data_IF_736830137391
#
_entry.id   IF_736830137391
#
_cell.length_a   1.000
_cell.length_b   1.000
_cell.length_c   1.000
_cell.angle_alpha   90.00
_cell.angle_beta   90.00
_cell.angle_gamma   90.00
#
_symmetry.space_group_name_H-M   'P 1'
#
loop_
_entity.id
_entity.type
_entity.pdbx_description
1 polymer ?
#
# COMPACT_ATOMS: atom_id res chain seq x y z
N UNK A 1 -7.21 20.64 -10.45
CA UNK A 1 -7.77 19.90 -9.70
C UNK A 1 -6.44 19.24 -8.64
N UNK A 2 -6.97 19.42 -7.51
CA UNK A 2 -6.54 18.17 -6.18
C UNK A 2 -5.86 17.07 -6.09
N UNK A 3 -5.15 16.41 -6.50
CA UNK A 3 -4.96 14.96 -5.81
C UNK A 3 -5.29 14.34 -4.25
N UNK A 4 -5.21 13.20 -4.29
CA UNK A 4 -5.18 12.72 -2.90
C UNK A 4 -3.60 13.05 -2.02
N UNK A 5 -2.84 12.90 -2.99
CA UNK A 5 -1.05 13.16 -2.81
C UNK A 5 -1.14 14.60 -2.38
N UNK A 6 -1.62 15.36 -3.46
CA UNK A 6 -1.10 16.79 -3.26
C UNK A 6 -2.18 17.53 -1.98
N UNK A 7 -3.17 16.82 -1.65
CA UNK A 7 -4.13 17.48 -0.59
C UNK A 7 -3.21 16.85 0.67
N UNK A 8 -2.92 15.89 0.84
CA UNK A 8 -2.19 15.16 1.74
C UNK A 8 -1.30 15.85 2.48
N UNK A 9 -0.09 16.18 1.50
CA UNK A 9 0.96 17.01 1.89
C UNK A 9 0.93 18.56 1.89
N UNK A 10 -0.22 19.60 1.81
CA UNK A 10 -0.66 20.38 1.35
C UNK A 10 -1.30 20.37 3.40
N UNK A 11 -1.99 19.42 3.90
CA UNK A 11 -2.76 19.11 5.15
C UNK A 11 -1.31 19.45 6.09
N UNK A 12 -0.55 18.16 5.38
CA UNK A 12 0.59 18.00 6.28
C UNK A 12 1.41 19.74 6.50
N UNK A 13 2.04 19.81 6.02
CA UNK A 13 2.44 21.77 5.64
C UNK A 13 1.56 22.03 6.34
N UNK A 14 0.48 22.34 6.13
CA UNK A 14 -0.72 23.40 6.93
C UNK A 14 -0.11 22.82 9.03
N UNK A 15 0.11 22.01 9.04
CA UNK A 15 -0.25 21.78 10.50
C UNK A 15 1.56 21.13 10.93
N UNK A 16 2.52 22.03 10.17
CA UNK A 16 3.61 21.38 10.67
C UNK A 16 3.99 20.04 11.29
N UNK A 17 3.66 19.47 10.15
CA UNK A 17 3.90 17.70 10.22
C UNK A 17 4.76 17.15 9.36
N UNK A 18 5.13 15.72 9.87
CA UNK A 18 6.01 15.18 9.23
C UNK A 18 5.07 14.10 8.80
N UNK A 19 5.32 13.49 7.22
CA UNK A 19 4.27 12.63 7.11
C UNK A 19 4.95 11.57 6.87
N UNK A 20 4.25 10.29 7.22
CA UNK A 20 4.62 8.99 6.85
C UNK A 20 4.01 8.38 5.62
N UNK A 21 5.24 7.53 4.95
CA UNK A 21 4.74 6.58 4.15
C UNK A 21 5.18 5.36 4.18
N UNK A 22 4.49 4.40 4.43
CA UNK A 22 4.36 3.19 4.27
C UNK A 22 4.20 2.27 3.19
N UNK A 23 5.53 1.46 3.46
CA UNK A 23 5.51 0.39 2.23
C UNK A 23 4.93 -1.35 2.64
N UNK A 24 4.46 -1.88 1.50
CA UNK A 24 3.93 -3.52 1.56
C UNK A 24 3.89 -3.66 0.42
N UNK A 25 4.13 -5.08 -0.17
CA UNK A 25 3.83 -5.69 -0.57
C UNK A 25 2.41 -6.71 -1.07
N UNK A 26 1.89 -6.04 -2.34
CA UNK A 26 0.27 -6.53 -2.84
C UNK A 26 -0.01 -7.79 -2.62
N UNK A 27 -0.54 -8.48 -1.53
CA UNK A 27 -1.14 -10.02 -1.95
C UNK A 27 -0.05 -10.62 -0.21
N UNK A 28 0.54 -10.25 0.11
CA UNK A 28 1.63 -10.27 1.04
C UNK A 28 0.73 -10.00 2.82
N UNK A 29 0.67 -11.09 3.37
CA UNK A 29 0.79 -12.84 3.23
C UNK A 29 -0.02 -13.41 2.39
N UNK A 30 -1.20 -12.44 2.52
CA UNK A 30 -2.64 -13.33 1.41
C UNK A 30 -3.15 -12.37 0.92
N UNK A 31 -4.27 -12.29 0.18
CA UNK A 31 -5.10 -11.58 -0.41
C UNK A 31 -6.26 -10.16 1.01
N UNK A 32 -6.92 -11.16 2.02
CA UNK A 32 -7.40 -10.91 3.15
C UNK A 32 -6.42 -9.96 3.88
N UNK A 33 -5.57 -10.42 4.29
CA UNK A 33 -4.70 -10.01 5.21
C UNK A 33 -4.17 -8.96 5.04
N UNK A 34 -3.84 -8.89 3.92
CA UNK A 34 -3.19 -8.02 2.91
C UNK A 34 -4.24 -6.91 3.26
N UNK A 35 -5.33 -6.57 2.53
CA UNK A 35 -6.65 -5.63 3.14
C UNK A 35 -6.39 -5.14 4.51
N UNK A 36 -6.40 -5.92 5.19
CA UNK A 36 -6.54 -5.83 6.50
C UNK A 36 -5.65 -4.75 7.32
N UNK A 37 -4.03 -5.18 6.62
CA UNK A 37 -3.18 -4.62 6.79
C UNK A 37 -3.16 -3.18 6.06
N UNK A 38 -3.54 -3.16 4.98
CA UNK A 38 -3.41 -1.83 3.92
C UNK A 38 -4.29 -0.68 5.38
N UNK A 39 -5.95 -1.61 5.25
CA UNK A 39 -6.71 -0.63 6.52
C UNK A 39 -6.10 0.19 7.87
N UNK A 40 -5.86 -0.97 8.38
CA UNK A 40 -4.97 -0.59 9.72
C UNK A 40 -3.72 0.48 9.83
N UNK A 41 -2.83 0.28 8.76
CA UNK A 41 -2.03 1.40 8.16
C UNK A 41 -2.72 2.57 8.06
N UNK A 42 -3.66 2.78 7.75
CA UNK A 42 -4.62 4.04 7.23
C UNK A 42 -4.86 4.33 8.48
N UNK A 43 -5.36 3.37 9.33
CA UNK A 43 -6.38 4.04 10.81
C UNK A 43 -4.88 4.65 11.98
N UNK A 44 -3.97 4.06 11.47
CA UNK A 44 -2.99 3.80 12.82
C UNK A 44 -1.76 5.19 12.27
N UNK A 45 -2.27 6.03 11.59
CA UNK A 45 -1.51 6.71 10.69
C UNK A 45 -0.54 6.58 10.15
N UNK A 46 -0.49 6.11 8.52
CA UNK A 46 -0.10 6.53 7.40
C UNK A 46 -0.34 7.62 7.10
N UNK A 47 0.26 8.17 6.53
CA UNK A 47 -0.28 9.29 5.65
C UNK A 47 -0.70 9.08 3.96
N UNK A 48 0.16 8.40 3.69
CA UNK A 48 0.27 7.75 2.23
C UNK A 48 0.76 6.37 2.47
N UNK A 49 0.60 5.41 1.52
CA UNK A 49 0.68 3.89 1.07
C UNK A 49 1.31 3.61 0.31
N UNK A 50 1.99 2.68 -0.37
CA UNK A 50 3.25 2.28 -1.53
C UNK A 50 2.64 1.14 -1.47
N UNK A 51 2.14 0.28 -2.41
CA UNK A 51 1.47 -1.00 -2.83
C UNK A 51 2.89 -1.25 -3.45
N UNK A 52 3.35 -1.94 -3.38
CA UNK A 52 4.79 -2.88 -4.47
C UNK A 52 3.89 -4.30 -5.07
N UNK A 53 3.98 -3.89 -6.38
CA UNK A 53 3.63 -5.19 -6.91
C UNK A 53 4.61 -6.35 -7.06
N UNK A 54 4.19 -7.45 -6.74
CA UNK A 54 5.06 -8.42 -6.49
C UNK A 54 5.78 -8.91 -7.98
N UNK A 55 7.01 -9.35 -7.93
CA UNK A 55 7.42 -9.24 -9.33
C UNK A 55 9.01 -10.85 -9.00
N UNK A 56 9.00 -11.67 -10.03
CA UNK A 56 9.89 -12.29 -9.95
C UNK A 56 11.42 -12.32 -9.35
N UNK A 57 11.74 -11.07 -9.66
CA UNK A 57 13.09 -10.48 -9.92
C UNK A 57 13.41 -9.41 -9.75
N UNK A 58 12.96 -9.19 -7.96
CA UNK A 58 12.95 -7.67 -7.36
C UNK A 58 14.83 -7.51 -6.72
N UNK A 59 15.73 -6.97 -7.78
CA UNK A 59 16.59 -7.32 -7.32
C UNK A 59 17.53 -6.74 -6.75
N UNK A 60 17.24 -4.95 -6.64
CA UNK A 60 17.45 -3.81 -6.23
C UNK A 60 16.45 -3.50 -4.70
N UNK A 61 15.80 -4.09 -4.11
CA UNK A 61 14.85 -4.25 -3.33
C UNK A 61 15.26 -5.16 -1.50
N UNK A 62 16.23 -6.05 -1.47
CA UNK A 62 16.71 -6.77 -1.33
C UNK A 62 15.95 -8.02 -0.59
N UNK A 63 16.42 -8.81 0.22
CA UNK A 63 16.01 -9.80 0.53
C UNK A 63 14.23 -9.85 1.11
N UNK A 64 13.98 -8.95 1.93
CA UNK A 64 12.71 -9.11 2.66
C UNK A 64 11.79 -8.75 1.60
N UNK A 65 11.54 -7.66 0.73
CA UNK A 65 11.12 -7.86 -0.19
C UNK A 65 11.00 -8.58 -1.12
N UNK A 66 12.14 -9.62 -1.57
CA UNK A 66 12.22 -10.66 -1.99
C UNK A 66 11.35 -11.74 -2.11
N UNK A 67 11.28 -11.58 -0.23
CA UNK A 67 10.48 -13.13 0.36
C UNK A 67 9.34 -12.62 0.20
N UNK A 68 9.22 -11.30 0.63
CA UNK A 68 7.18 -11.04 0.97
C UNK A 68 6.99 -11.05 -0.99
N UNK A 69 7.59 -10.74 -1.79
CA UNK A 69 7.24 -10.74 -2.92
C UNK A 69 7.00 -12.64 -3.60
N UNK A 70 7.84 -13.18 -3.33
CA UNK A 70 7.81 -15.12 -3.85
C UNK A 70 6.36 -15.82 -2.86
N UNK A 71 6.36 -14.93 -1.53
CA UNK A 71 5.09 -15.52 -0.95
C UNK A 71 3.82 -15.03 -2.00
N UNK A 72 3.47 -13.58 -1.66
CA UNK A 72 2.49 -13.12 -2.74
C UNK A 72 2.31 -13.84 -4.18
N UNK A 73 3.55 -14.17 -4.77
CA UNK A 73 3.22 -14.98 -6.46
C UNK A 73 2.88 -16.37 -5.72
N UNK A 74 3.83 -17.22 -4.92
CA UNK A 74 3.04 -18.72 -4.78
C UNK A 74 1.58 -18.69 -4.35
N UNK A 75 1.39 -17.66 -3.70
CA UNK A 75 -0.30 -17.37 -2.87
C UNK A 75 -0.90 -17.45 -4.35
N UNK A 76 -0.45 -17.12 -5.60
CA UNK A 76 -1.16 -16.93 -6.68
C UNK A 76 -1.71 -15.14 -6.74
N UNK A 77 -1.03 -14.58 -6.35
CA UNK A 77 -1.58 -13.07 -6.53
C UNK A 77 -1.13 -12.65 -8.18
N UNK A 78 -1.87 -11.82 -8.72
CA UNK A 78 -1.75 -10.92 -10.27
C UNK A 78 -2.25 -9.63 -10.01
N UNK A 79 -1.59 -8.58 -10.98
CA UNK A 79 -2.31 -7.43 -10.85
C UNK A 79 -3.52 -7.08 -10.93
N UNK A 80 -4.38 -7.92 -11.70
CA UNK A 80 -6.03 -7.57 -10.80
C UNK A 80 -6.36 -7.53 -9.60
N UNK A 81 -5.57 -8.73 -8.75
CA UNK A 81 -6.00 -8.87 -7.30
C UNK A 81 -5.35 -7.18 -6.99
N UNK A 82 -4.35 -6.80 -7.15
CA UNK A 82 -3.62 -5.80 -6.46
C UNK A 82 -4.84 -4.47 -6.65
N UNK A 83 -5.37 -4.53 -8.22
CA UNK A 83 -6.99 -3.77 -8.14
C UNK A 83 -7.73 -3.77 -7.29
N UNK A 84 -8.51 -5.34 -6.97
CA UNK A 84 -9.41 -5.17 -6.42
C UNK A 84 -9.17 -4.87 -4.81
N UNK A 85 -7.82 -5.49 -4.14
CA UNK A 85 -7.53 -4.87 -2.85
C UNK A 85 -7.74 -3.21 -3.28
N UNK A 86 -7.33 -2.33 -4.22
CA UNK A 86 -7.64 -1.19 -3.72
C UNK A 86 -8.82 -0.56 -3.91
N UNK A 87 -9.38 -1.05 -4.95
CA UNK A 87 -10.84 -1.30 -4.78
C UNK A 87 -11.25 -1.04 -3.73
N UNK A 88 -11.21 -2.26 -2.78
CA UNK A 88 -12.27 -2.55 -1.42
C UNK A 88 -11.96 -1.48 -0.38
N UNK A 89 -10.41 -1.17 -0.65
CA UNK A 89 -9.86 -0.39 0.61
C UNK A 89 -10.58 0.99 0.18
N UNK A 90 -11.01 1.50 -0.83
CA UNK A 90 -11.80 2.78 -1.32
C UNK A 90 -13.36 2.66 -1.04
N UNK A 91 -13.69 1.17 -0.89
CA UNK A 91 -15.40 1.49 0.12
C UNK A 91 -14.88 1.89 1.24
N UNK A 92 -14.17 2.20 1.89
CA UNK A 92 -14.23 2.70 3.24
C UNK A 92 -12.79 3.85 3.76
N UNK A 93 -12.37 4.00 2.54
CA UNK A 93 -11.17 5.16 2.42
C UNK A 93 -10.59 5.77 1.00
N UNK A 94 -11.70 6.82 0.99
CA UNK A 94 -11.80 7.67 -0.09
C UNK A 94 -10.46 8.46 -0.07
N UNK A 95 -9.62 9.06 0.85
CA UNK A 95 -8.72 10.28 1.25
C UNK A 95 -7.39 9.57 1.13
N UNK A 96 -6.91 8.59 1.88
CA UNK A 96 -5.64 8.33 2.30
C UNK A 96 -5.28 7.90 0.98
N UNK A 97 -4.36 8.47 0.31
CA UNK A 97 -3.37 8.50 -0.75
C UNK A 97 -2.60 7.06 -1.02
N UNK A 98 -2.66 5.97 -2.16
CA UNK A 98 -2.15 5.12 -2.54
C UNK A 98 -1.29 4.92 -3.50
#
# INVERSE_FOLDING_TARGET
MATRILRTFDELKSNSQTGLITYLTAGFPNQDLCLDIINELSKSGSDLIEIGMPFSDPMAEGPIIQQSSKIALDNGHTMELTFDLIKKFRTKNSQTPI
#
